data_IF_018728331336
#
_entry.id   IF_018728331336
#
_cell.length_a   1.000
_cell.length_b   1.000
_cell.length_c   1.000
_cell.angle_alpha   90.00
_cell.angle_beta   90.00
_cell.angle_gamma   90.00
#
_symmetry.space_group_name_H-M   'P 1'
#
loop_
_entity.id
_entity.type
_entity.pdbx_description
1 polymer ?
#
# COMPACT_ATOMS: atom_id res chain seq x y z
N UNK A 1 -0.62 -16.26 9.92
CA UNK A 1 -0.57 -16.13 8.48
C UNK A 1 -1.01 -15.36 8.07
N UNK A 2 -1.14 -14.53 7.63
CA UNK A 2 -1.94 -13.67 7.09
C UNK A 2 -1.53 -14.01 5.76
N UNK A 3 -1.85 -14.16 5.21
CA UNK A 3 -1.89 -14.28 4.09
C UNK A 3 -2.26 -13.44 3.03
N UNK A 4 -3.20 -12.27 3.67
CA UNK A 4 -4.35 -11.76 3.63
C UNK A 4 -3.47 -10.88 1.73
N UNK A 5 -3.05 -10.84 1.11
CA UNK A 5 -2.58 -9.59 0.24
C UNK A 5 -3.28 -7.85 0.59
N UNK A 6 -4.70 -8.15 0.31
CA UNK A 6 -4.96 -6.80 0.71
C UNK A 6 -3.94 -6.12 1.92
N UNK A 7 -4.12 -6.75 2.77
CA UNK A 7 -3.41 -5.87 4.09
C UNK A 7 -1.74 -6.17 3.82
N UNK A 8 -1.24 -6.83 3.19
CA UNK A 8 0.40 -6.14 2.59
C UNK A 8 0.48 -5.18 1.62
N UNK A 9 -1.12 -5.01 1.02
CA UNK A 9 -1.04 -3.36 0.17
C UNK A 9 -0.80 -2.17 1.07
N UNK A 10 -1.81 -2.34 1.52
CA UNK A 10 -2.25 -1.38 2.60
C UNK A 10 -0.83 -1.21 3.01
N UNK A 11 -0.19 -2.09 3.92
CA UNK A 11 0.73 -2.11 5.00
C UNK A 11 1.91 -1.06 3.81
N UNK A 12 2.30 -1.60 2.79
CA UNK A 12 3.34 -0.76 1.80
C UNK A 12 2.47 1.00 1.20
N UNK A 13 1.28 0.80 0.72
CA UNK A 13 1.11 1.99 0.88
C UNK A 13 1.23 2.71 2.10
N UNK A 14 0.63 2.85 3.42
CA UNK A 14 0.84 3.50 4.24
C UNK A 14 2.44 3.71 4.77
N UNK A 15 3.18 2.60 4.27
CA UNK A 15 4.25 2.76 4.88
C UNK A 15 5.25 4.16 3.82
N UNK A 16 4.74 3.89 2.21
CA UNK A 16 5.01 5.03 1.67
C UNK A 16 4.73 6.23 1.83
N UNK A 17 3.54 6.31 2.15
CA UNK A 17 2.88 7.69 2.66
C UNK A 17 3.31 8.13 3.62
N UNK A 18 3.51 7.32 4.75
CA UNK A 18 3.83 8.32 6.00
C UNK A 18 5.08 8.63 5.70
N UNK A 19 5.86 7.91 5.09
CA UNK A 19 7.20 8.29 5.10
C UNK A 19 7.96 9.49 3.87
N UNK A 20 7.25 9.47 3.26
CA UNK A 20 7.24 10.99 2.00
C UNK A 20 7.42 9.96 0.84
N UNK A 21 9.02 9.62 1.31
CA UNK A 21 10.02 9.25 0.14
C UNK A 21 10.87 8.17 0.45
N UNK A 22 10.67 6.96 -0.27
CA UNK A 22 11.46 6.17 1.22
C UNK A 22 12.25 4.83 -0.26
N UNK A 23 13.63 4.12 -0.08
CA UNK A 23 13.95 3.74 -0.93
C UNK A 23 13.48 2.21 -0.98
N UNK A 24 13.39 0.89 -1.38
CA UNK A 24 13.31 0.01 -1.04
C UNK A 24 13.83 -1.02 -0.50
N UNK A 25 15.38 -0.85 0.32
CA UNK A 25 15.93 -1.52 1.38
C UNK A 25 15.04 -0.86 2.55
N UNK A 26 14.64 0.35 2.48
CA UNK A 26 14.20 0.73 4.17
C UNK A 26 12.95 0.30 3.88
N UNK A 27 11.93 0.02 3.17
CA UNK A 27 11.06 -0.53 2.70
C UNK A 27 11.40 -2.03 3.74
N UNK A 28 12.10 -2.69 2.98
CA UNK A 28 12.48 -3.83 3.49
C UNK A 28 12.72 -3.99 4.62
N UNK A 29 13.36 -3.17 5.47
CA UNK A 29 14.13 -3.00 6.79
C UNK A 29 13.03 -2.85 7.50
N UNK A 30 11.72 -2.33 7.51
CA UNK A 30 10.71 -2.37 8.08
C UNK A 30 9.62 -3.19 7.78
N UNK A 31 9.71 -3.88 6.82
CA UNK A 31 8.92 -5.29 6.93
C UNK A 31 9.34 -6.41 7.42
N UNK A 32 10.61 -6.39 7.25
CA UNK A 32 11.55 -7.61 8.23
C UNK A 32 11.32 -6.91 9.79
N UNK A 33 11.02 -5.98 10.35
CA UNK A 33 10.67 -5.84 11.93
C UNK A 33 9.80 -6.12 11.90
N UNK A 34 8.81 -5.45 11.57
CA UNK A 34 7.37 -5.70 11.70
C UNK A 34 6.57 -6.88 11.91
N UNK A 35 7.13 -7.51 10.60
CA UNK A 35 6.73 -9.17 10.60
C UNK A 35 7.60 -10.16 10.46
N UNK A 36 7.94 -9.88 11.14
CA UNK A 36 9.74 -10.89 11.11
C UNK A 36 9.55 -12.10 10.14
N UNK A 37 9.71 -11.41 9.01
CA UNK A 37 9.20 -12.75 7.75
C UNK A 37 11.09 -12.18 7.00
N UNK A 38 11.00 -12.68 5.94
CA UNK A 38 11.88 -12.57 5.18
C UNK A 38 12.00 -11.57 3.87
N UNK A 39 12.86 -10.69 4.05
CA UNK A 39 12.36 -9.64 2.76
C UNK A 39 12.16 -9.57 1.73
N UNK A 40 11.64 -8.70 1.20
CA UNK A 40 10.59 -9.00 0.01
C UNK A 40 11.32 -8.67 -1.10
N UNK A 41 11.13 -9.89 -1.74
CA UNK A 41 11.99 -9.67 -3.11
C UNK A 41 11.61 -8.76 -3.78
N UNK A 42 12.73 -8.12 -4.96
CA UNK A 42 12.34 -7.00 -5.48
C UNK A 42 11.02 -7.03 -6.33
N UNK A 43 11.06 -8.52 -7.51
CA UNK A 43 9.88 -8.83 -7.93
C UNK A 43 8.64 -9.03 -7.32
N UNK A 44 8.58 -9.36 -6.58
CA UNK A 44 7.34 -9.28 -5.42
C UNK A 44 6.96 -7.55 -5.06
N UNK A 45 8.16 -7.08 -4.72
CA UNK A 45 7.46 -5.47 -4.16
C UNK A 45 6.65 -4.87 -5.45
N UNK A 46 7.46 -5.25 -6.77
CA UNK A 46 7.06 -4.10 -7.90
C UNK A 46 5.39 -5.02 -8.24
N UNK A 47 4.98 -6.44 -7.76
CA UNK A 47 4.08 -7.11 -7.99
C UNK A 47 2.98 -6.04 -7.41
N UNK A 48 3.32 -6.15 -5.81
CA UNK A 48 2.58 -5.33 -4.92
C UNK A 48 2.01 -3.84 -5.38
N UNK A 49 3.05 -2.96 -5.55
CA UNK A 49 3.38 -1.80 -5.99
C UNK A 49 2.09 -1.21 -6.72
N UNK A 50 2.57 -2.51 -8.44
CA UNK A 50 1.28 -1.91 -9.36
C UNK A 50 0.16 -2.62 -9.31
N UNK A 51 -0.17 -3.92 -7.63
CA UNK A 51 -1.38 -3.81 -7.67
C UNK A 51 -2.00 -2.86 -6.69
N UNK A 52 -1.20 -2.81 -5.56
CA UNK A 52 -1.87 -1.51 -4.82
C UNK A 52 -2.12 -0.18 -5.73
N UNK A 53 -1.52 -0.14 -6.53
CA UNK A 53 -1.76 1.58 -7.78
C UNK A 53 -3.39 0.91 -8.28
N UNK A 54 -3.29 -0.09 -8.32
CA UNK A 54 -4.52 -0.18 -9.12
C UNK A 54 -5.94 -0.25 -8.28
N UNK A 55 -5.47 -0.81 -7.79
CA UNK A 55 -6.73 -1.07 -6.35
C UNK A 55 -7.26 0.22 -5.93
N UNK A 56 -5.98 0.60 -5.16
CA UNK A 56 -6.36 2.05 -4.31
C UNK A 56 -6.75 3.41 -4.83
N UNK A 57 -6.69 3.57 -6.33
CA UNK A 57 -6.25 4.31 -7.60
C UNK A 57 -5.22 5.59 -6.65
N UNK A 58 -3.89 4.88 -6.49
CA UNK A 58 -2.82 5.58 -6.36
C UNK A 58 -1.50 5.84 -7.97
N UNK A 59 -0.88 6.71 -7.60
CA UNK A 59 0.07 6.83 -8.58
C UNK A 59 1.43 6.68 -7.57
N UNK A 60 2.09 5.28 -7.48
CA UNK A 60 3.46 5.37 -6.67
C UNK A 60 4.66 5.24 -7.70
N UNK A 61 5.93 6.63 -7.38
CA UNK A 61 6.95 7.02 -9.00
C UNK A 61 8.08 6.60 -8.00
N UNK A 62 8.67 6.67 -9.01
CA UNK A 62 10.21 6.44 -8.32
C UNK A 62 11.28 7.79 -8.56
N UNK A 63 11.08 8.03 -7.88
CA UNK A 63 12.57 9.13 -8.27
C UNK A 63 14.22 8.87 -7.95
N UNK A 64 15.00 8.91 -9.42
CA UNK A 64 16.12 7.93 -9.12
C UNK A 64 17.17 9.17 -8.48
N UNK A 65 16.99 10.30 -8.59
CA UNK A 65 17.94 11.25 -8.35
C UNK A 65 18.50 10.87 -6.61
N UNK A 66 19.60 10.78 -6.28
CA UNK A 66 20.07 10.36 -5.19
C UNK A 66 19.02 9.19 -4.97
N UNK A 67 19.45 8.53 -5.52
CA UNK A 67 19.09 6.78 -5.09
C UNK A 67 18.09 6.65 -5.73
N UNK A 68 16.96 5.66 -5.73
CA UNK A 68 15.53 5.45 -6.08
C UNK A 68 14.45 5.14 -4.63
N UNK A 69 14.00 6.69 -4.98
CA UNK A 69 13.04 6.77 -3.34
C UNK A 69 11.67 6.65 -3.92
N UNK A 70 11.08 5.71 -3.65
CA UNK A 70 9.35 5.82 -4.24
C UNK A 70 8.65 6.74 -3.17
N UNK A 71 7.53 7.30 -3.70
CA UNK A 71 6.68 7.86 -3.18
C UNK A 71 5.30 8.28 -3.81
N UNK A 72 4.07 9.02 -3.23
CA UNK A 72 2.66 8.91 -3.82
C UNK A 72 2.51 10.22 -4.64
N UNK A 73 2.35 10.08 -5.64
CA UNK A 73 2.24 11.30 -6.66
C UNK A 73 1.26 12.04 -6.30
N UNK A 74 0.17 11.35 -6.26
CA UNK A 74 -1.32 12.30 -5.79
C UNK A 74 -1.65 12.27 -4.33
N UNK A 75 -0.08 12.20 -3.13
CA UNK A 75 -0.45 12.05 -1.90
C UNK A 75 -1.56 13.63 -1.35
N UNK A 76 -1.30 14.54 -2.23
CA UNK A 76 -1.84 15.76 -1.44
C UNK A 76 -3.91 15.35 -1.95
N UNK A 77 -4.35 14.98 -3.14
CA UNK A 77 -5.44 14.65 -3.12
C UNK A 77 -6.00 13.67 -2.03
N UNK A 78 -4.93 12.65 -1.56
CA UNK A 78 -5.07 11.72 -0.49
C UNK A 78 -5.33 12.54 1.37
N UNK A 79 -4.43 13.22 1.35
CA UNK A 79 -4.52 13.81 2.18
C UNK A 79 -6.00 14.58 3.02
N UNK A 80 -6.79 14.95 1.57
CA UNK A 80 -8.08 16.01 2.16
C UNK A 80 -9.02 15.17 2.61
N UNK A 81 -9.38 13.84 2.80
CA UNK A 81 -9.93 13.12 3.79
C UNK A 81 -9.26 12.01 4.90
N UNK A 82 -7.51 11.40 4.23
CA UNK A 82 -7.02 11.10 5.11
C UNK A 82 -6.99 10.07 4.03
N UNK A 83 -5.62 9.05 4.53
CA UNK A 83 -5.68 7.84 3.86
C UNK A 83 -6.11 7.03 4.09
N UNK A 84 -7.12 6.37 5.03
CA UNK A 84 -7.85 5.53 5.65
C UNK A 84 -8.77 5.49 4.70
N UNK A 85 -9.19 6.29 4.81
CA UNK A 85 -10.55 6.62 3.92
C UNK A 85 -10.83 7.00 2.77
N UNK A 86 -9.25 7.23 1.67
CA UNK A 86 -8.90 6.68 0.75
C UNK A 86 -9.03 5.63 0.01
N UNK A 87 -8.04 4.80 0.77
CA UNK A 87 -8.38 3.04 0.60
C UNK A 87 -9.76 2.47 0.79
N UNK A 88 -10.20 2.94 1.65
CA UNK A 88 -11.96 2.20 1.63
C UNK A 88 -12.40 2.85 0.39
N UNK A 89 -12.35 3.99 0.11
CA UNK A 89 -13.60 4.52 -0.73
C UNK A 89 -13.17 3.62 -2.25
N UNK A 90 -12.13 3.85 -2.82
CA UNK A 90 -11.68 2.93 -3.84
C UNK A 90 -11.51 2.00 -3.90
N UNK A 91 -11.58 0.82 -2.78
CA UNK A 91 -11.83 -0.43 -3.02
C UNK A 91 -13.12 -0.20 -3.39
N UNK A 92 -14.23 0.62 -3.11
CA UNK A 92 -15.42 0.01 -2.67
C UNK A 92 -16.09 0.74 -4.33
N UNK A 93 -15.35 1.53 -4.67
CA UNK A 93 -15.78 1.93 -6.71
C UNK A 93 -15.21 1.12 -7.34
N UNK A 94 -14.17 1.07 -6.91
CA UNK A 94 -13.21 -0.64 -8.11
C UNK A 94 -13.75 -1.44 -7.80
N UNK A 95 -14.10 -2.19 -6.89
CA UNK A 95 -14.73 -3.62 -6.81
C UNK A 95 -15.86 -3.48 -6.95
N UNK A 96 -16.87 -2.55 -7.87
CA UNK A 96 -18.20 -2.84 -7.98
C UNK A 96 -19.18 -3.91 -8.65
N UNK A 97 -17.91 -4.39 -9.16
CA UNK A 97 -18.15 -5.69 -9.75
C UNK A 97 -17.98 -6.92 -9.65
N UNK A 98 -17.22 -6.66 -8.89
CA UNK A 98 -16.54 -7.61 -7.94
C UNK A 98 -17.48 -7.81 -6.52
N UNK A 99 -17.61 -8.93 -5.84
CA UNK A 99 -17.98 -9.01 -4.29
C UNK A 99 -16.39 -8.90 -3.43
N UNK A 100 -16.79 -6.96 -3.80
CA UNK A 100 -15.75 -6.14 -2.95
C UNK A 100 -16.53 -6.41 -1.34
N UNK A 101 -17.41 -6.44 -0.76
CA UNK A 101 -17.76 -6.59 0.32
C UNK A 101 -17.06 -7.00 1.18
N UNK A 102 -16.59 -8.27 0.72
CA UNK A 102 -16.18 -8.98 2.00
C UNK A 102 -14.48 -8.50 1.77
N UNK A 103 -13.71 -7.75 0.60
CA UNK A 103 -12.60 -7.01 0.36
C UNK A 103 -12.72 -5.83 1.48
N UNK A 104 -13.72 -5.04 1.44
CA UNK A 104 -13.88 -3.83 1.92
C UNK A 104 -14.24 -4.40 3.56
N UNK A 105 -14.75 -5.51 4.07
CA UNK A 105 -14.49 -5.80 5.39
C UNK A 105 -13.59 -6.66 6.31
N UNK A 106 -12.81 -6.96 5.54
CA UNK A 106 -11.27 -7.02 5.58
C UNK A 106 -10.66 -6.50 6.48
N UNK A 107 -10.51 -4.85 5.37
CA UNK A 107 -9.52 -3.88 5.35
C UNK A 107 -10.27 -3.44 6.83
N UNK A 108 -11.82 -3.39 7.04
CA UNK A 108 -11.82 -2.44 8.68
C UNK A 108 -11.77 -3.46 9.42
N UNK A 109 -12.35 -4.97 9.34
CA UNK A 109 -11.82 -5.61 10.32
C UNK A 109 -10.36 -5.63 11.02
N UNK A 110 -9.57 -5.56 10.25
CA UNK A 110 -8.01 -5.60 10.00
C UNK A 110 -7.68 -4.46 10.88
N UNK A 111 -8.05 -3.29 10.82
CA UNK A 111 -8.06 -1.95 11.33
C UNK A 111 -8.29 -1.93 12.56
N UNK A 112 -9.21 -2.75 13.45
CA UNK A 112 -9.54 -3.03 14.59
C UNK A 112 -8.51 -4.17 15.52
N UNK A 113 -8.14 -3.00 16.37
CA UNK A 113 -7.27 -3.58 17.49
C UNK A 113 -8.02 -5.35 18.16
#
# INVERSE_FOLDING_TARGET
MAKNLINRYVWLVETIYKAGRITFEEINQKWVEKFEEDPIPLRTFHKWRIAAEEMFNLVIECERKGGYHYYIENADEIKRGGLRNWLINTISVSNLLLDSQSIKDRILLEDIP
#
